data_IF_373790830094
#
_entry.id   IF_373790830094
#
_cell.length_a   1.000
_cell.length_b   1.000
_cell.length_c   1.000
_cell.angle_alpha   90.00
_cell.angle_beta   90.00
_cell.angle_gamma   90.00
#
_symmetry.space_group_name_H-M   'P 1'
#
loop_
_entity.id
_entity.type
_entity.pdbx_description
1 polymer ?
#
# COMPACT_ATOMS: atom_id res chain seq x y z
N UNK A 1 22.57 -2.81 -3.17
CA UNK A 1 23.78 -2.48 -2.97
C UNK A 1 24.88 -3.47 -2.13
N UNK A 2 24.01 -4.10 -0.96
CA UNK A 2 24.74 -5.19 -0.26
C UNK A 2 24.61 -6.83 -0.96
N UNK A 3 23.43 -6.60 -1.91
CA UNK A 3 23.00 -7.84 -2.46
C UNK A 3 23.84 -7.94 -3.25
N UNK A 4 24.67 -6.96 -4.58
CA UNK A 4 25.04 -7.07 -5.47
C UNK A 4 26.73 -7.49 -4.71
N UNK A 5 27.26 -6.69 -3.52
CA UNK A 5 28.51 -7.08 -2.69
C UNK A 5 28.62 -8.31 -2.63
N UNK A 6 27.66 -9.07 -1.33
CA UNK A 6 27.48 -10.40 -1.30
C UNK A 6 27.50 -11.37 -2.30
N UNK A 7 26.80 -10.88 -3.43
CA UNK A 7 26.67 -11.66 -4.59
C UNK A 7 27.79 -12.08 -5.46
N UNK A 8 28.95 -10.62 -5.99
CA UNK A 8 30.16 -10.61 -5.73
C UNK A 8 31.13 -11.81 -4.94
N UNK A 9 30.85 -11.36 -3.70
CA UNK A 9 31.80 -11.90 -2.46
C UNK A 9 31.93 -13.58 -2.81
N UNK A 10 30.52 -14.09 -3.19
CA UNK A 10 30.18 -15.60 -3.18
C UNK A 10 30.79 -15.76 -4.58
N UNK A 11 30.32 -15.39 -5.80
CA UNK A 11 30.99 -16.02 -7.08
C UNK A 11 32.41 -16.19 -7.14
N UNK A 12 33.20 -15.17 -6.47
CA UNK A 12 34.62 -15.21 -6.80
C UNK A 12 35.30 -15.48 -5.92
N UNK A 13 34.88 -15.61 -4.80
CA UNK A 13 35.66 -15.66 -3.04
C UNK A 13 35.38 -17.12 -2.23
N UNK A 14 33.59 -17.42 -2.96
CA UNK A 14 32.93 -18.27 -1.90
C UNK A 14 33.11 -17.32 -0.69
N UNK A 15 33.11 -16.43 -0.28
CA UNK A 15 33.15 -16.12 1.02
C UNK A 15 31.96 -16.52 2.04
N UNK A 16 32.37 -17.08 3.21
CA UNK A 16 31.50 -17.57 4.24
C UNK A 16 30.09 -16.85 4.38
N UNK A 17 28.66 -17.46 4.29
CA UNK A 17 27.65 -16.18 5.05
C UNK A 17 27.06 -15.53 3.35
N UNK A 18 28.39 -14.97 2.50
CA UNK A 18 27.90 -14.79 1.69
C UNK A 18 26.54 -15.13 0.51
N UNK A 19 26.90 -16.43 0.44
CA UNK A 19 25.65 -16.91 -0.14
C UNK A 19 23.82 -16.78 0.73
N UNK A 20 24.21 -16.68 1.49
CA UNK A 20 22.34 -16.21 2.27
C UNK A 20 21.73 -15.22 1.70
N UNK A 21 22.55 -13.77 0.80
CA UNK A 21 22.01 -12.87 0.18
C UNK A 21 21.34 -13.23 -0.93
N UNK A 22 21.57 -14.37 -1.59
CA UNK A 22 20.42 -14.88 -2.90
C UNK A 22 19.79 -15.57 -2.20
N UNK A 23 19.36 -15.87 -0.80
CA UNK A 23 17.81 -16.40 -0.64
C UNK A 23 16.95 -15.22 -0.09
N UNK A 24 16.05 -14.51 -0.38
CA UNK A 24 15.32 -13.39 -0.55
C UNK A 24 14.12 -13.83 0.75
N UNK A 25 14.14 -14.93 1.34
CA UNK A 25 13.62 -15.10 2.72
C UNK A 25 14.76 -14.45 3.74
N UNK A 26 15.92 -14.52 3.50
CA UNK A 26 16.60 -14.04 4.48
C UNK A 26 16.92 -12.35 4.22
N UNK A 27 17.02 -11.78 2.45
CA UNK A 27 17.27 -10.60 2.98
C UNK A 27 16.05 -9.61 2.87
N UNK A 28 14.67 -10.46 3.34
CA UNK A 28 13.19 -9.71 3.29
C UNK A 28 13.02 -9.51 4.94
N UNK A 29 13.81 -10.76 5.92
CA UNK A 29 13.86 -10.47 7.21
C UNK A 29 14.85 -9.54 7.83
N UNK A 30 15.97 -9.95 7.25
CA UNK A 30 17.22 -8.84 7.07
C UNK A 30 16.63 -6.77 7.00
N UNK A 31 16.34 -6.69 5.46
CA UNK A 31 15.19 -5.80 5.23
C UNK A 31 14.32 -5.15 6.60
N UNK A 32 13.40 -5.85 7.24
CA UNK A 32 12.44 -5.50 8.19
C UNK A 32 13.40 -5.35 9.61
N UNK A 33 14.22 -5.96 10.09
CA UNK A 33 15.03 -6.10 11.01
C UNK A 33 15.54 -4.40 10.32
N UNK A 34 15.99 -4.47 9.82
CA UNK A 34 17.09 -3.10 9.39
C UNK A 34 15.90 -2.11 9.28
N UNK A 35 15.14 -1.30 8.87
CA UNK A 35 13.62 -0.78 8.85
C UNK A 35 13.25 -0.26 9.87
N UNK A 36 13.06 -1.76 10.53
CA UNK A 36 12.65 -1.18 12.18
C UNK A 36 13.84 -0.43 12.78
N UNK A 37 14.70 -0.86 12.98
CA UNK A 37 15.69 -0.17 13.90
C UNK A 37 16.25 1.06 13.21
N UNK A 38 16.27 1.03 12.02
CA UNK A 38 16.11 2.41 10.95
C UNK A 38 15.30 3.66 11.44
N UNK A 39 13.68 3.35 12.10
CA UNK A 39 12.57 4.20 11.89
C UNK A 39 13.19 4.59 13.73
N UNK A 40 12.85 3.33 14.46
CA UNK A 40 12.89 3.33 16.07
C UNK A 40 14.50 4.69 16.01
N UNK A 41 15.41 3.91 15.68
CA UNK A 41 16.80 4.85 16.49
C UNK A 41 16.76 5.77 15.66
N UNK A 42 16.25 6.36 14.28
CA UNK A 42 16.71 7.95 14.02
C UNK A 42 14.97 8.60 13.78
N UNK A 43 13.93 7.66 13.96
CA UNK A 43 12.99 8.31 14.52
C UNK A 43 12.89 9.41 15.34
N UNK A 44 13.75 9.18 16.32
CA UNK A 44 13.88 10.06 17.76
C UNK A 44 14.45 11.26 17.22
N UNK A 45 15.29 11.53 16.42
CA UNK A 45 16.33 12.05 16.04
C UNK A 45 15.35 13.36 14.64
N UNK A 46 14.81 12.93 13.75
CA UNK A 46 14.11 13.52 12.50
C UNK A 46 12.74 14.29 13.75
N UNK A 47 11.81 13.69 14.67
CA UNK A 47 11.25 13.86 15.53
C UNK A 47 11.48 15.58 16.21
N UNK A 48 12.95 15.21 16.47
CA UNK A 48 13.65 16.30 17.54
C UNK A 48 13.93 17.10 16.49
N UNK A 49 14.40 17.30 15.07
CA UNK A 49 15.07 18.28 14.09
C UNK A 49 13.60 18.94 13.46
N UNK A 50 12.42 18.27 13.61
CA UNK A 50 10.85 18.98 13.27
C UNK A 50 10.16 19.59 14.34
N UNK A 51 10.73 19.19 15.21
CA UNK A 51 10.23 20.07 16.23
C UNK A 51 10.92 21.26 16.88
N UNK A 52 12.01 21.30 16.34
CA UNK A 52 13.28 22.83 16.27
C UNK A 52 12.71 23.71 15.17
N UNK A 53 12.26 23.01 14.11
CA UNK A 53 11.68 23.54 13.17
C UNK A 53 10.02 24.22 13.07
N UNK A 54 9.86 24.22 14.29
CA UNK A 54 8.39 24.37 14.58
C UNK A 54 7.11 23.78 13.63
N UNK A 55 7.67 23.03 13.26
CA UNK A 55 6.82 22.05 12.19
C UNK A 55 5.78 21.36 13.22
N UNK A 56 4.94 22.15 14.19
CA UNK A 56 3.64 21.81 14.70
C UNK A 56 2.64 22.10 14.34
N UNK A 57 1.80 21.20 13.87
CA UNK A 57 0.37 21.56 13.20
C UNK A 57 -0.79 22.45 13.82
N UNK A 58 -1.59 23.41 13.34
CA UNK A 58 -2.20 24.07 14.38
C UNK A 58 -3.58 23.28 14.41
N UNK A 59 -3.58 22.78 15.25
CA UNK A 59 -4.92 21.64 15.44
C UNK A 59 -6.00 22.38 15.62
N UNK A 60 -6.84 22.35 14.46
CA UNK A 60 -8.60 22.65 14.24
C UNK A 60 -9.24 22.21 15.72
N UNK A 61 -9.52 22.99 16.38
CA UNK A 61 -11.19 23.36 17.63
C UNK A 61 -11.76 22.21 16.73
N UNK A 62 -12.33 20.89 16.95
CA UNK A 62 -13.32 20.37 16.72
C UNK A 62 -13.80 19.60 17.59
N UNK A 63 -13.61 19.98 18.81
CA UNK A 63 -14.39 19.87 20.00
C UNK A 63 -14.57 18.64 20.89
N UNK A 64 -13.16 18.05 20.47
CA UNK A 64 -13.17 16.21 20.77
C UNK A 64 -12.11 16.72 22.27
N UNK A 65 -12.19 15.82 23.18
CA UNK A 65 -11.55 15.64 24.00
C UNK A 65 -10.27 15.07 23.78
N UNK A 66 -9.45 15.62 24.57
CA UNK A 66 -7.85 14.83 24.19
C UNK A 66 -7.54 16.11 23.12
N UNK A 67 -7.62 17.20 22.43
CA UNK A 67 -7.06 17.59 21.11
C UNK A 67 -6.10 18.44 21.87
N UNK A 68 -6.24 19.50 22.60
CA UNK A 68 -5.18 20.70 23.70
C UNK A 68 -4.19 19.90 23.97
N UNK A 69 -3.68 18.51 24.30
CA UNK A 69 -2.76 17.95 24.17
C UNK A 69 -1.82 17.17 23.34
N UNK A 70 -2.58 17.59 22.42
CA UNK A 70 -1.60 17.74 20.79
C UNK A 70 -0.96 18.56 20.17
N UNK A 71 -1.52 19.98 21.39
CA UNK A 71 -0.71 21.00 20.41
C UNK A 71 0.47 21.09 20.76
N UNK A 72 1.09 20.91 19.66
CA UNK A 72 2.59 21.28 19.07
C UNK A 72 3.29 20.19 18.76
N UNK A 73 2.77 19.31 18.95
CA UNK A 73 3.03 17.82 18.44
C UNK A 73 3.69 17.99 16.99
N UNK A 74 4.98 17.60 16.53
CA UNK A 74 5.45 17.60 14.97
C UNK A 74 4.91 16.77 14.22
N UNK A 75 4.39 17.14 12.82
CA UNK A 75 3.84 16.77 11.48
C UNK A 75 4.74 16.48 10.65
N UNK A 76 4.32 15.79 9.39
CA UNK A 76 5.61 15.51 8.73
C UNK A 76 6.03 13.55 8.56
N UNK A 77 6.01 13.38 10.24
CA UNK A 77 6.44 12.12 10.32
C UNK A 77 7.15 10.92 9.44
N UNK A 78 5.78 10.93 8.02
CA UNK A 78 5.93 10.46 7.22
C UNK A 78 7.00 10.51 6.50
N UNK A 79 8.42 11.09 6.69
CA UNK A 79 9.41 11.29 5.93
C UNK A 79 10.49 10.02 6.85
N UNK A 80 10.31 9.69 8.17
CA UNK A 80 10.74 8.55 8.99
C UNK A 80 10.31 7.36 8.25
N UNK A 81 9.18 7.11 7.90
CA UNK A 81 8.29 5.92 7.00
C UNK A 81 9.34 5.80 5.98
N UNK A 82 9.77 6.90 4.84
CA UNK A 82 10.21 7.04 3.63
C UNK A 82 11.86 6.57 3.73
N UNK A 83 11.85 7.04 4.83
CA UNK A 83 14.11 6.96 4.97
C UNK A 83 13.75 4.93 5.10
N UNK A 84 13.05 4.60 6.34
CA UNK A 84 13.55 3.51 6.97
C UNK A 84 13.11 2.20 6.03
N UNK A 85 12.07 2.91 4.76
CA UNK A 85 11.82 2.04 3.95
C UNK A 85 12.91 2.13 2.72
N UNK A 86 13.51 3.03 2.36
CA UNK A 86 14.57 3.26 1.16
C UNK A 86 15.86 2.81 1.64
N UNK A 87 16.34 3.15 2.52
CA UNK A 87 17.72 2.38 3.43
C UNK A 87 17.71 0.88 3.04
N UNK A 88 16.82 0.03 3.49
CA UNK A 88 17.21 -1.30 3.53
C UNK A 88 16.79 -2.28 1.97
N UNK A 89 15.89 -1.51 1.26
CA UNK A 89 15.55 -1.32 0.29
C UNK A 89 16.73 -1.61 -1.02
N UNK A 90 17.45 -0.27 -0.69
CA UNK A 90 17.97 0.34 -1.98
C UNK A 90 19.72 -0.70 -1.43
N UNK A 91 19.43 -1.32 -0.05
CA UNK A 91 20.51 -2.31 0.55
C UNK A 91 20.59 -3.59 0.30
N UNK A 92 19.44 -4.30 0.03
CA UNK A 92 19.14 -5.49 0.20
C UNK A 92 18.30 -6.00 -1.07
N UNK A 93 17.74 -5.27 -1.96
CA UNK A 93 16.71 -5.64 -2.83
C UNK A 93 17.89 -5.65 -4.36
N UNK A 94 17.43 -6.18 -5.62
CA UNK A 94 17.81 -6.59 -6.37
C UNK A 94 17.25 -5.00 -7.69
N UNK A 95 17.88 -3.77 -7.31
CA UNK A 95 17.52 -2.68 -8.01
C UNK A 95 17.37 -2.68 -9.22
N UNK A 96 17.55 -3.48 -10.49
CA UNK A 96 17.59 -3.91 -11.63
C UNK A 96 16.23 -4.93 -11.57
N UNK A 97 15.17 -5.31 -10.84
CA UNK A 97 14.26 -5.68 -10.73
C UNK A 97 12.62 -4.66 -10.89
N UNK A 98 11.84 -4.58 -11.90
CA UNK A 98 11.00 -3.54 -12.30
C UNK A 98 10.54 -3.43 -11.48
N UNK A 99 9.39 -4.50 -10.87
CA UNK A 99 8.82 -4.36 -9.35
C UNK A 99 9.30 -2.98 -8.28
N UNK A 100 10.99 -3.66 -8.03
CA UNK A 100 11.23 -2.52 -7.33
C UNK A 100 11.69 -1.29 -7.73
N UNK A 101 11.31 -1.21 -9.13
CA UNK A 101 11.74 0.04 -9.80
C UNK A 101 10.59 1.06 -9.72
N UNK A 102 9.39 0.11 -10.04
CA UNK A 102 8.24 0.57 -10.05
C UNK A 102 7.98 1.22 -8.45
N UNK A 103 8.14 0.26 -7.15
CA UNK A 103 7.84 0.99 -6.06
C UNK A 103 8.78 1.96 -5.33
N UNK A 104 10.05 2.07 -6.08
CA UNK A 104 10.80 3.09 -5.80
C UNK A 104 9.98 4.64 -6.37
N UNK A 105 9.93 4.44 -7.67
CA UNK A 105 9.21 5.67 -8.24
C UNK A 105 7.83 5.98 -6.90
N UNK A 106 6.88 5.17 -6.75
CA UNK A 106 5.76 5.32 -6.23
C UNK A 106 6.03 6.48 -4.79
N UNK A 107 7.15 5.49 -3.67
CA UNK A 107 7.19 5.83 -2.75
C UNK A 107 7.99 7.36 -2.94
N UNK A 108 8.83 7.50 -3.98
CA UNK A 108 9.56 9.17 -4.18
C UNK A 108 8.24 9.81 -4.37
N UNK A 109 7.61 9.34 -5.38
CA UNK A 109 6.50 10.29 -6.41
C UNK A 109 5.54 11.00 -5.01
N UNK A 110 4.54 9.89 -4.32
CA UNK A 110 3.82 10.07 -3.40
C UNK A 110 4.59 10.66 -2.09
N UNK A 111 5.33 10.73 -1.99
CA UNK A 111 6.14 11.00 -0.63
C UNK A 111 6.23 12.78 -1.09
N UNK A 112 6.87 13.10 -2.31
CA UNK A 112 7.41 14.53 -2.61
C UNK A 112 5.79 15.08 -2.63
N UNK A 113 4.40 14.65 -3.19
CA UNK A 113 3.55 15.00 -3.16
C UNK A 113 3.06 15.44 -1.49
N UNK A 114 2.94 14.88 -0.92
CA UNK A 114 2.96 14.20 0.73
C UNK A 114 3.93 15.61 1.41
N UNK A 115 4.86 15.53 0.96
CA UNK A 115 5.86 16.52 1.58
C UNK A 115 5.79 17.81 1.12
N UNK A 116 4.87 18.32 -0.31
CA UNK A 116 4.51 19.43 -0.81
C UNK A 116 3.36 20.06 -0.12
N UNK A 117 2.77 19.15 0.03
CA UNK A 117 1.29 19.37 0.89
C UNK A 117 1.19 20.00 2.27
N UNK A 118 2.25 19.09 3.24
CA UNK A 118 2.76 19.55 4.43
C UNK A 118 3.46 20.82 4.24
N UNK A 119 4.42 20.75 3.91
CA UNK A 119 5.48 22.13 3.09
C UNK A 119 4.57 23.27 3.42
N UNK A 120 3.29 23.16 2.67
CA UNK A 120 2.63 24.29 2.27
C UNK A 120 1.97 24.85 3.92
N UNK A 121 1.27 23.48 4.13
CA UNK A 121 0.53 23.91 5.17
C UNK A 121 1.64 24.31 6.63
N UNK A 122 2.83 23.54 6.61
CA UNK A 122 3.58 24.35 8.12
C UNK A 122 4.70 25.76 7.83
N UNK A 123 5.10 25.33 6.61
CA UNK A 123 6.23 26.59 6.69
C UNK A 123 5.47 27.57 5.78
N UNK A 124 4.38 27.96 4.71
CA UNK A 124 3.54 28.83 4.35
C UNK A 124 2.70 29.51 5.18
N UNK A 125 2.14 28.48 6.25
CA UNK A 125 0.86 28.94 7.78
C UNK A 125 -0.64 28.77 6.30
N UNK A 126 -0.72 28.20 5.28
CA UNK A 126 -1.85 28.16 4.90
C UNK A 126 -2.40 26.71 4.98
N UNK A 127 -3.63 26.74 5.54
CA UNK A 127 -4.05 26.04 6.23
C UNK A 127 -4.75 25.24 5.34
N UNK A 128 -5.04 25.09 3.92
CA UNK A 128 -5.65 24.54 2.88
C UNK A 128 -4.44 23.76 2.07
N UNK A 129 -3.27 23.86 2.67
CA UNK A 129 -2.27 23.02 1.93
C UNK A 129 -2.32 22.96 0.33
N UNK A 130 -1.73 21.57 -0.34
CA UNK A 130 -2.04 21.70 -2.05
C UNK A 130 -3.12 21.48 -2.37
N UNK A 131 -4.12 22.29 -3.57
CA UNK A 131 -5.26 21.98 -3.78
C UNK A 131 -5.50 20.67 -4.28
N UNK A 132 -7.15 20.25 -4.08
CA UNK A 132 -7.16 18.85 -4.30
C UNK A 132 -6.68 18.47 -5.45
N UNK A 133 -6.92 19.38 -6.44
CA UNK A 133 -7.02 19.11 -8.14
C UNK A 133 -5.45 18.23 -8.38
N UNK A 134 -4.16 19.24 -7.70
CA UNK A 134 -3.15 18.74 -7.62
C UNK A 134 -2.71 17.40 -7.39
N UNK A 135 -3.54 17.16 -6.19
CA UNK A 135 -3.17 15.80 -5.48
C UNK A 135 -3.67 14.69 -6.30
N UNK A 136 -4.55 14.93 -6.70
CA UNK A 136 -5.14 13.87 -7.73
C UNK A 136 -4.72 14.02 -9.30
N UNK A 137 -4.26 15.15 -9.76
CA UNK A 137 -3.19 15.00 -11.03
C UNK A 137 -1.58 14.51 -10.94
N UNK A 138 -1.33 14.34 -9.39
CA UNK A 138 -0.18 13.62 -9.43
C UNK A 138 -0.40 12.31 -9.14
N UNK A 139 -1.84 11.80 -8.54
CA UNK A 139 -2.11 10.71 -8.52
C UNK A 139 -2.19 10.06 -9.71
N UNK A 140 -2.79 10.85 -11.00
CA UNK A 140 -3.43 10.13 -12.16
C UNK A 140 -2.19 10.18 -12.69
N UNK A 141 -1.00 11.00 -12.86
CA UNK A 141 0.31 10.42 -13.56
C UNK A 141 1.12 9.60 -13.02
N UNK A 142 1.03 8.98 -11.67
CA UNK A 142 1.85 7.92 -11.18
C UNK A 142 1.15 6.72 -11.02
N UNK A 143 -0.09 6.79 -11.32
CA UNK A 143 -0.98 5.66 -12.20
C UNK A 143 -1.00 4.98 -13.63
N UNK A 144 -0.97 6.52 -14.61
CA UNK A 144 -0.61 6.46 -16.20
C UNK A 144 1.11 5.71 -15.73
N UNK A 145 1.70 6.48 -14.65
CA UNK A 145 3.56 5.86 -15.35
C UNK A 145 3.27 4.16 -14.56
N UNK A 146 3.11 3.96 -13.76
CA UNK A 146 2.61 2.61 -12.68
C UNK A 146 2.13 1.40 -14.23
N UNK A 147 0.91 1.80 -14.51
CA UNK A 147 0.03 1.55 -15.80
C UNK A 147 0.74 0.93 -16.70
N UNK A 148 1.15 1.89 -17.39
CA UNK A 148 2.08 2.09 -18.55
C UNK A 148 3.53 0.88 -18.40
N UNK A 149 4.04 1.03 -17.30
CA UNK A 149 5.30 0.28 -16.75
C UNK A 149 4.36 -1.61 -16.49
N UNK A 150 3.50 -1.82 -15.87
CA UNK A 150 3.01 -2.94 -15.72
C UNK A 150 2.47 -3.70 -17.06
N UNK A 151 1.98 -3.15 -17.89
CA UNK A 151 1.79 -3.44 -19.14
C UNK A 151 2.82 -3.46 -20.40
N UNK A 152 3.43 -2.86 -20.58
CA UNK A 152 4.19 -2.48 -21.23
C UNK A 152 5.78 -3.42 -21.62
N UNK A 153 6.10 -2.84 -19.94
CA UNK A 153 7.47 -3.58 -19.63
C UNK A 153 7.33 -5.24 -20.15
N UNK A 154 8.26 -5.92 -20.54
CA UNK A 154 8.37 -7.04 -21.68
C UNK A 154 8.86 -7.77 -20.06
N UNK A 155 9.41 -7.47 -19.21
CA UNK A 155 9.99 -8.47 -17.69
C UNK A 155 9.21 -8.42 -16.89
N UNK A 156 7.50 -7.80 -17.00
CA UNK A 156 6.35 -7.45 -16.40
C UNK A 156 5.15 -8.85 -17.33
N UNK A 157 5.30 -10.45 -16.68
CA UNK A 157 4.53 -11.23 -17.77
C UNK A 157 3.76 -12.02 -16.42
N UNK A 158 2.51 -13.12 -16.57
CA UNK A 158 2.20 -13.93 -15.86
C UNK A 158 2.15 -15.27 -16.20
N UNK A 159 1.85 -16.34 -15.68
CA UNK A 159 1.98 -17.71 -15.85
C UNK A 159 0.93 -17.91 -15.35
N UNK A 160 -0.43 -18.61 -16.15
CA UNK A 160 -1.37 -19.14 -15.87
C UNK A 160 -0.79 -20.53 -15.49
N UNK A 161 -1.67 -21.36 -14.66
CA UNK A 161 -1.88 -22.66 -14.69
C UNK A 161 -2.74 -23.45 -15.39
N UNK A 162 -2.00 -24.21 -16.27
CA UNK A 162 -2.42 -25.15 -17.17
C UNK A 162 -3.23 -26.14 -16.63
N UNK A 163 -4.85 -26.36 -17.22
CA UNK A 163 -5.34 -27.28 -17.23
C UNK A 163 -4.95 -28.82 -16.50
N UNK A 164 -5.70 -29.65 -16.01
CA UNK A 164 -4.93 -30.85 -15.17
C UNK A 164 -4.86 -32.18 -16.61
N UNK A 165 -5.41 -32.01 -17.73
CA UNK A 165 -5.47 -32.70 -18.89
C UNK A 165 -4.11 -32.10 -19.75
N UNK A 166 -3.78 -31.22 -19.60
CA UNK A 166 -2.27 -30.59 -20.79
C UNK A 166 -0.91 -30.20 -19.66
N UNK A 167 -1.25 -30.98 -18.49
CA UNK A 167 -0.05 -30.59 -17.76
C UNK A 167 0.76 -32.07 -17.85
N UNK A 168 2.06 -31.86 -18.61
CA UNK A 168 3.20 -32.96 -19.32
C UNK A 168 3.94 -33.11 -17.57
N UNK A 169 4.44 -34.41 -17.48
CA UNK A 169 5.58 -34.78 -17.13
C UNK A 169 6.96 -34.51 -17.69
N UNK A 170 7.78 -33.95 -17.57
CA UNK A 170 9.01 -33.77 -18.38
C UNK A 170 9.60 -35.00 -18.42
N UNK A 171 10.79 -35.10 -18.84
CA UNK A 171 11.78 -35.79 -19.07
C UNK A 171 12.72 -36.25 -17.55
N UNK A 172 13.01 -35.28 -17.16
CA UNK A 172 13.43 -35.14 -15.71
C UNK A 172 12.30 -35.31 -14.80
N UNK A 173 10.94 -35.88 -14.51
CA UNK A 173 9.94 -36.19 -13.76
C UNK A 173 9.25 -35.06 -13.02
N UNK A 174 9.73 -34.29 -13.56
CA UNK A 174 8.74 -32.86 -13.01
C UNK A 174 7.68 -32.49 -13.99
N UNK A 175 6.67 -32.22 -13.15
CA UNK A 175 5.47 -31.98 -13.80
C UNK A 175 5.19 -30.25 -14.31
N UNK A 176 5.11 -30.35 -15.72
CA UNK A 176 5.26 -28.66 -15.87
C UNK A 176 2.98 -28.15 -15.55
N UNK A 177 3.10 -27.49 -14.50
CA UNK A 177 1.88 -27.30 -14.27
C UNK A 177 1.79 -25.48 -14.79
N UNK A 178 2.75 -24.84 -15.21
CA UNK A 178 2.29 -23.31 -15.56
C UNK A 178 2.62 -23.09 -17.37
N UNK A 179 1.79 -22.61 -17.82
CA UNK A 179 1.86 -22.45 -19.24
C UNK A 179 3.32 -21.41 -19.39
N UNK A 180 3.45 -21.29 -20.88
CA UNK A 180 4.09 -19.88 -21.00
C UNK A 180 4.16 -18.29 -20.55
N UNK A 181 5.02 -17.94 -20.29
CA UNK A 181 5.31 -16.26 -19.70
C UNK A 181 4.29 -14.84 -20.86
N UNK A 182 3.37 -14.79 -20.34
CA UNK A 182 2.37 -13.90 -21.75
C UNK A 182 2.13 -12.53 -20.84
N UNK A 183 1.56 -11.23 -21.32
CA UNK A 183 1.13 -10.37 -20.98
C UNK A 183 -0.42 -10.64 -20.84
N UNK A 184 -0.82 -10.03 -20.04
CA UNK A 184 -2.50 -10.27 -19.35
C UNK A 184 -2.74 -9.05 -18.43
N UNK A 185 -4.18 -8.59 -18.63
CA UNK A 185 -4.57 -7.85 -18.07
C UNK A 185 -5.82 -8.52 -16.91
N UNK A 186 -5.40 -9.67 -17.06
CA UNK A 186 -5.89 -10.90 -15.32
C UNK A 186 -5.87 -9.98 -14.20
N UNK A 187 -6.88 -10.08 -13.70
CA UNK A 187 -6.44 -10.26 -12.14
C UNK A 187 -7.43 -10.92 -10.96
N UNK A 188 -7.19 -11.25 -10.19
CA UNK A 188 -8.08 -12.09 -9.02
C UNK A 188 -9.21 -11.11 -8.52
N UNK A 189 -9.79 -12.09 -8.96
CA UNK A 189 -11.55 -11.72 -8.36
C UNK A 189 -11.80 -13.22 -6.82
N UNK A 190 -12.23 -12.42 -5.83
CA UNK A 190 -12.59 -13.46 -4.62
C UNK A 190 -14.10 -14.05 -4.80
N UNK A 191 -14.27 -15.15 -4.61
CA UNK A 191 -15.69 -15.71 -4.35
C UNK A 191 -15.85 -15.84 -5.64
N UNK A 192 -15.49 -16.11 -6.82
CA UNK A 192 -15.49 -16.59 -8.46
C UNK A 192 -14.94 -17.61 -8.37
N UNK A 193 -16.40 -18.50 -8.94
CA UNK A 193 -15.48 -19.76 -10.14
C UNK A 193 -14.31 -19.86 -11.09
N UNK A 194 -13.27 -19.74 -11.22
CA UNK A 194 -12.23 -19.47 -11.95
C UNK A 194 -11.23 -18.28 -11.38
N UNK A 195 -11.56 -17.27 -10.41
CA UNK A 195 -10.87 -16.19 -9.75
C UNK A 195 -10.19 -15.44 -10.48
N UNK A 196 -10.81 -15.55 -11.63
CA UNK A 196 -10.15 -14.04 -12.68
C UNK A 196 -10.93 -12.84 -13.56
N UNK A 197 -10.94 -12.03 -13.76
CA UNK A 197 -11.63 -11.12 -14.69
C UNK A 197 -10.53 -10.71 -15.24
N UNK A 198 -10.78 -10.47 -16.59
CA UNK A 198 -10.04 -10.06 -17.64
C UNK A 198 -10.50 -8.55 -17.99
N UNK A 199 -9.80 -7.86 -17.54
CA UNK A 199 -10.10 -6.19 -17.94
C UNK A 199 -10.60 -6.15 -19.53
N UNK A 200 -10.27 -7.22 -20.06
CA UNK A 200 -10.51 -6.21 -21.84
C UNK A 200 -11.33 -6.79 -22.02
N UNK A 201 -12.54 -7.82 -21.43
CA UNK A 201 -13.83 -7.93 -21.69
C UNK A 201 -14.89 -6.59 -21.32
N UNK A 202 -14.35 -5.56 -20.81
CA UNK A 202 -15.06 -4.66 -20.31
C UNK A 202 -15.12 -3.95 -21.80
N UNK A 203 -14.49 -3.81 -22.39
CA UNK A 203 -14.46 -3.48 -24.12
C UNK A 203 -14.95 -4.72 -24.97
N UNK A 204 -15.94 -5.85 -24.79
CA UNK A 204 -16.10 -6.93 -25.58
C UNK A 204 -17.46 -6.07 -26.46
N UNK A 205 -18.28 -5.07 -26.07
CA UNK A 205 -18.91 -4.34 -26.98
C UNK A 205 -17.91 -3.56 -28.36
N UNK A 206 -16.84 -3.86 -28.41
CA UNK A 206 -16.37 -2.89 -29.72
C UNK A 206 -16.02 -4.56 -30.94
N UNK A 207 -16.63 -5.24 -30.25
CA UNK A 207 -16.29 -6.60 -31.28
C UNK A 207 -15.43 -7.28 -30.80
N UNK A 208 -14.90 -7.85 -32.66
CA UNK A 208 -13.94 -8.52 -32.06
C UNK A 208 -11.95 -8.04 -32.44
N UNK A 209 -11.40 -8.64 -31.55
CA UNK A 209 -9.97 -7.74 -31.22
C UNK A 209 -9.92 -6.32 -30.34
N UNK A 210 -11.17 -6.65 -29.71
CA UNK A 210 -10.83 -6.03 -28.38
C UNK A 210 -9.87 -5.76 -27.13
N UNK A 211 -9.66 -6.78 -27.40
CA UNK A 211 -8.22 -7.29 -26.67
C UNK A 211 -6.90 -6.47 -26.74
N UNK A 212 -6.80 -5.57 -27.77
CA UNK A 212 -5.84 -5.47 -27.62
C UNK A 212 -5.87 -3.67 -27.32
N UNK A 213 -6.98 -3.20 -26.77
CA UNK A 213 -7.05 -2.04 -26.31
C UNK A 213 -7.14 -2.45 -24.43
N UNK A 214 -7.28 -3.52 -24.28
CA UNK A 214 -7.43 -3.98 -22.53
C UNK A 214 -6.52 -3.21 -21.64
N UNK A 215 -5.09 -2.85 -22.15
CA UNK A 215 -4.57 -2.01 -21.66
C UNK A 215 -5.05 -0.33 -20.96
N UNK A 216 -6.05 -0.21 -21.81
CA UNK A 216 -6.52 1.22 -21.93
C UNK A 216 -7.26 0.94 -20.02
N UNK A 217 -8.63 -0.25 -20.43
CA UNK A 217 -8.86 -0.63 -19.01
C UNK A 217 -7.91 -0.63 -17.57
N UNK A 218 -7.03 -1.17 -17.93
CA UNK A 218 -5.83 -1.72 -17.06
C UNK A 218 -5.32 -0.26 -16.40
N UNK A 219 -5.00 0.80 -16.88
CA UNK A 219 -4.27 2.27 -16.52
C UNK A 219 -5.50 2.37 -16.31
N UNK A 220 -6.73 2.64 -16.43
CA UNK A 220 -7.97 3.42 -15.66
C UNK A 220 -8.15 2.59 -14.62
N UNK A 221 -8.07 1.73 -14.42
CA UNK A 221 -8.28 1.34 -13.04
C UNK A 221 -7.02 1.17 -12.41
N UNK A 222 -5.50 0.94 -12.77
CA UNK A 222 -4.56 1.39 -11.99
C UNK A 222 -4.86 3.06 -11.45
N UNK A 223 -5.13 3.68 -12.31
CA UNK A 223 -5.23 5.32 -11.49
C UNK A 223 -6.40 4.93 -10.54
N UNK A 224 -7.45 4.76 -10.75
CA UNK A 224 -8.98 4.85 -9.72
C UNK A 224 -8.23 4.02 -8.60
N UNK A 225 -7.72 2.92 -8.40
CA UNK A 225 -6.81 2.25 -7.47
C UNK A 225 -5.89 3.36 -6.63
N UNK A 226 -4.92 3.49 -7.49
CA UNK A 226 -4.13 4.75 -6.23
C UNK A 226 -4.86 5.62 -5.93
N UNK A 227 -5.94 6.71 -7.21
CA UNK A 227 -6.36 7.58 -5.71
C UNK A 227 -6.87 7.28 -4.82
N UNK A 228 -8.43 5.80 -4.80
CA UNK A 228 -8.72 5.54 -4.33
C UNK A 228 -8.27 5.08 -2.63
N UNK A 229 -7.55 4.26 -2.98
CA UNK A 229 -6.39 4.01 -1.61
C UNK A 229 -5.31 5.67 -0.91
N UNK A 230 -4.98 5.98 -1.69
CA UNK A 230 -4.02 7.03 -0.97
C UNK A 230 -4.77 8.29 -0.78
N UNK A 231 -6.29 8.26 -1.29
CA UNK A 231 -6.96 9.45 -0.03
C UNK A 231 -7.59 8.43 0.92
N UNK A 232 -8.28 7.19 0.72
CA UNK A 232 -8.10 6.20 1.72
C UNK A 232 -7.07 6.27 3.12
N UNK A 233 -6.14 5.86 2.71
CA UNK A 233 -5.05 6.18 3.88
C UNK A 233 -4.88 7.61 4.54
N UNK A 234 -5.37 8.78 3.89
CA UNK A 234 -4.94 9.81 4.16
C UNK A 234 -6.34 10.27 5.05
N UNK A 235 -7.43 10.13 4.79
CA UNK A 235 -8.53 10.07 5.73
C UNK A 235 -8.47 9.19 6.47
N UNK A 236 -7.99 7.61 7.00
CA UNK A 236 -7.72 7.44 7.94
C UNK A 236 -6.72 7.67 8.96
N UNK A 237 -6.00 8.79 8.66
CA UNK A 237 -4.59 9.31 9.57
C UNK A 237 -5.37 10.68 10.25
N UNK A 238 -6.41 10.26 11.11
CA UNK A 238 -7.15 11.30 11.71
C UNK A 238 -6.96 11.20 13.34
N UNK A 239 -6.53 9.89 13.85
CA UNK A 239 -6.43 9.52 15.18
C UNK A 239 -5.15 8.84 15.57
N UNK A 240 -4.49 8.74 16.31
CA UNK A 240 -3.13 8.31 17.05
C UNK A 240 -2.83 6.71 16.36
N UNK A 241 -2.08 6.30 15.38
CA UNK A 241 -1.80 5.10 15.41
C UNK A 241 -2.78 4.30 14.53
N UNK A 242 -3.66 5.00 13.85
CA UNK A 242 -4.88 4.09 13.40
C UNK A 242 -4.25 4.07 11.82
N UNK A 243 -4.09 4.84 10.89
CA UNK A 243 -3.32 4.83 9.72
C UNK A 243 -2.17 3.98 9.62
N UNK A 244 -1.23 4.22 10.63
CA UNK A 244 -0.16 3.25 10.81
C UNK A 244 -0.33 1.91 11.03
N UNK A 245 -1.21 1.51 11.81
CA UNK A 245 -1.17 0.11 12.45
C UNK A 245 -2.33 -0.60 11.55
N UNK A 246 -2.92 0.22 11.04
CA UNK A 246 -4.38 -0.75 9.69
C UNK A 246 -3.18 -0.94 8.99
N UNK A 247 -2.36 -0.20 8.59
CA UNK A 247 -1.73 -0.51 6.97
C UNK A 247 -0.23 -1.31 7.37
N UNK A 248 0.14 -1.56 8.60
CA UNK A 248 1.00 -2.62 9.26
C UNK A 248 0.46 -3.95 8.78
N UNK A 249 -0.43 -4.15 8.77
CA UNK A 249 -1.68 -5.12 9.18
C UNK A 249 -1.73 -5.44 7.64
N UNK A 250 -2.56 -4.56 6.73
CA UNK A 250 -2.21 -5.13 5.31
C UNK A 250 -1.35 -4.90 4.69
N UNK A 251 -0.15 -4.37 4.87
CA UNK A 251 1.45 -4.70 4.40
C UNK A 251 1.70 -6.18 4.15
N UNK A 252 1.67 -6.38 5.29
CA UNK A 252 1.99 -7.75 6.12
C UNK A 252 1.35 -9.07 5.33
N UNK A 253 0.27 -8.87 4.98
CA UNK A 253 -0.95 -10.30 4.22
C UNK A 253 -0.15 -9.71 2.51
N UNK A 254 -0.06 -7.86 2.25
CA UNK A 254 0.57 -8.52 0.92
C UNK A 254 1.91 -8.52 0.29
N UNK A 255 2.82 -8.39 1.58
CA UNK A 255 4.31 -9.18 1.46
C UNK A 255 3.67 -11.28 1.44
N UNK A 256 2.73 -11.64 2.39
CA UNK A 256 2.93 -13.07 1.72
C UNK A 256 2.15 -13.37 0.57
N UNK A 257 1.32 -12.56 0.06
CA UNK A 257 0.70 -12.45 -1.80
C UNK A 257 1.86 -12.26 -2.37
N UNK A 258 2.82 -11.65 -2.22
CA UNK A 258 3.63 -10.98 -3.10
C UNK A 258 5.20 -12.22 -3.17
N UNK A 259 5.11 -13.10 -2.19
CA UNK A 259 5.87 -14.45 -1.69
C UNK A 259 5.35 -15.01 -2.18
N UNK A 260 4.13 -15.71 -2.52
CA UNK A 260 3.32 -16.91 -2.75
C UNK A 260 3.11 -16.49 -4.39
N UNK A 261 2.49 -15.51 -4.88
CA UNK A 261 3.09 -15.26 -6.37
C UNK A 261 3.77 -15.61 -6.62
N UNK A 262 5.34 -15.25 -6.07
CA UNK A 262 6.57 -14.90 -6.99
C UNK A 262 7.41 -16.05 -6.79
N UNK A 263 6.62 -17.24 -6.02
CA UNK A 263 7.22 -18.99 -5.90
C UNK A 263 5.89 -19.61 -6.75
N UNK A 264 6.78 -20.51 -7.58
CA UNK A 264 5.85 -21.50 -8.46
C UNK A 264 5.33 -22.65 -7.40
N UNK A 265 6.05 -22.94 -6.57
CA UNK A 265 5.63 -24.30 -6.20
C UNK A 265 4.20 -23.36 -4.67
N UNK A 266 4.52 -22.51 -4.34
CA UNK A 266 3.23 -21.94 -3.62
C UNK A 266 2.03 -21.70 -4.71
N UNK A 267 2.47 -20.73 -5.72
CA UNK A 267 1.33 -20.57 -6.50
C UNK A 267 0.61 -21.73 -7.10
N UNK A 268 1.43 -22.83 -7.43
CA UNK A 268 1.01 -24.36 -7.84
C UNK A 268 -0.53 -24.59 -6.26
N UNK A 269 0.42 -24.70 -5.14
CA UNK A 269 -0.69 -25.11 -4.25
C UNK A 269 -1.56 -24.42 -3.77
N UNK A 270 -1.56 -23.29 -3.64
CA UNK A 270 -3.23 -21.93 -4.03
C UNK A 270 -3.25 -22.10 -5.07
N UNK A 271 -3.13 -22.45 -6.09
CA UNK A 271 -3.68 -22.42 -7.42
C UNK A 271 -4.13 -20.72 -7.68
N UNK A 272 -2.90 -19.95 -8.29
CA UNK A 272 -2.55 -18.75 -8.41
C UNK A 272 -1.90 -18.69 -9.19
N UNK A 273 -2.12 -17.42 -10.45
CA UNK A 273 -1.50 -16.80 -11.23
C UNK A 273 0.04 -16.90 -10.77
N UNK A 274 1.30 -17.38 -11.18
CA UNK A 274 2.29 -17.53 -11.27
C UNK A 274 3.22 -15.65 -11.71
N UNK A 275 3.67 -15.35 -10.87
CA UNK A 275 4.23 -13.55 -11.15
C UNK A 275 5.80 -13.44 -11.30
N UNK A 276 6.24 -13.80 -12.16
CA UNK A 276 7.47 -13.73 -12.49
C UNK A 276 8.46 -12.76 -11.80
N UNK A 277 10.16 -12.84 -11.13
CA UNK A 277 10.55 -12.05 -10.61
C UNK A 277 9.74 -10.92 -9.19
N UNK A 278 8.58 -11.64 -9.54
CA UNK A 278 7.28 -10.59 -7.87
C UNK A 278 8.28 -10.95 -6.70
N UNK A 279 8.21 -12.29 -6.34
CA UNK A 279 8.83 -12.33 -5.48
C UNK A 279 10.08 -11.31 -4.56
N UNK A 280 10.77 -10.68 -5.23
CA UNK A 280 11.68 -9.74 -5.01
C UNK A 280 11.26 -8.63 -4.18
N UNK A 281 9.92 -8.23 -4.25
CA UNK A 281 9.03 -7.31 -4.13
C UNK A 281 9.21 -7.83 -2.40
N UNK A 282 9.23 -9.11 -1.89
CA UNK A 282 8.80 -9.33 -0.97
C UNK A 282 10.24 -8.69 0.20
N UNK A 283 10.83 -8.37 -0.65
CA UNK A 283 12.22 -7.59 0.49
C UNK A 283 11.70 -5.93 0.90
N UNK A 284 11.17 -5.39 -0.47
CA UNK A 284 10.81 -4.52 -0.26
C UNK A 284 9.43 -4.16 0.59
N UNK A 285 8.47 -4.93 0.68
CA UNK A 285 7.25 -5.04 1.22
C UNK A 285 7.41 -5.42 2.79
N UNK A 286 8.42 -5.95 3.31
CA UNK A 286 8.95 -6.43 4.46
C UNK A 286 9.51 -5.05 5.15
N UNK A 287 10.17 -4.69 4.25
CA UNK A 287 11.28 -2.79 4.73
C UNK A 287 9.91 -2.10 5.49
N UNK A 288 9.13 -2.03 4.50
CA UNK A 288 8.08 -1.06 4.45
C UNK A 288 7.27 -1.72 5.49
N UNK A 289 6.53 -2.73 5.73
CA UNK A 289 6.61 -3.28 7.01
C UNK A 289 7.18 -2.88 8.72
N UNK A 290 8.42 -3.11 8.29
CA UNK A 290 9.39 -2.76 9.61
C UNK A 290 9.52 -1.66 9.60
N UNK A 291 9.34 -0.37 8.92
CA UNK A 291 9.58 0.60 8.81
C UNK A 291 8.37 1.63 9.08
N UNK A 292 6.67 1.13 9.20
CA UNK A 292 5.88 1.21 9.39
C UNK A 292 5.47 1.00 11.32
N UNK A 293 6.26 -0.58 11.01
CA UNK A 293 5.92 -0.82 12.84
C UNK A 293 7.22 -0.03 13.72
N UNK A 294 8.33 0.00 12.91
CA UNK A 294 8.97 1.13 14.18
C UNK A 294 8.61 2.65 13.72
N UNK A 295 7.59 3.17 13.03
CA UNK A 295 6.99 4.68 13.01
C UNK A 295 6.20 4.20 14.24
N UNK A 296 5.39 3.47 14.07
CA UNK A 296 4.46 3.43 15.41
C UNK A 296 4.57 3.58 16.78
N UNK A 297 5.92 2.86 16.88
CA UNK A 297 6.70 3.57 18.34
C UNK A 297 6.67 5.06 19.25
N UNK A 298 6.17 5.69 18.10
CA UNK A 298 6.45 7.44 17.86
C UNK A 298 4.83 7.64 17.33
N UNK A 299 4.42 6.99 17.11
CA UNK A 299 2.65 7.55 16.66
C UNK A 299 1.64 6.78 17.58
N UNK A 300 1.57 5.69 18.24
CA UNK A 300 0.62 5.71 18.91
C UNK A 300 0.18 6.38 20.23
N UNK A 301 -0.85 6.61 20.17
CA UNK A 301 -1.54 7.16 21.60
C UNK A 301 -0.79 7.50 22.91
N UNK A 302 -0.59 8.92 23.18
CA UNK A 302 -0.45 9.92 22.92
C UNK A 302 1.10 9.78 21.50
N UNK A 303 0.43 10.52 20.70
CA UNK A 303 1.79 10.33 19.85
C UNK A 303 2.60 11.69 19.85
N UNK A 304 3.98 11.24 19.73
CA UNK A 304 5.50 12.39 19.65
C UNK A 304 5.31 12.80 18.18
N UNK A 305 4.60 12.58 17.07
CA UNK A 305 4.96 12.81 15.74
C UNK A 305 3.75 12.19 14.74
N UNK A 306 2.80 13.35 14.17
CA UNK A 306 1.92 12.97 13.16
C UNK A 306 2.60 12.74 12.09
N UNK A 307 2.04 11.82 11.16
CA UNK A 307 2.35 11.21 9.92
C UNK A 307 2.03 12.16 8.90
N UNK A 308 1.34 12.85 8.85
CA UNK A 308 1.34 14.32 7.61
C UNK A 308 0.38 13.57 6.53
N UNK A 309 0.14 14.08 5.24
CA UNK A 309 0.24 13.98 4.07
C UNK A 309 1.52 13.28 3.46
N UNK A 310 2.61 13.48 3.92
CA UNK A 310 3.75 12.95 3.55
C UNK A 310 3.89 11.00 3.72
N UNK A 311 3.35 10.85 5.19
CA UNK A 311 3.43 9.38 5.20
C UNK A 311 1.80 8.90 4.51
N UNK A 312 0.65 9.49 4.88
CA UNK A 312 -0.51 8.55 4.89
C UNK A 312 -0.87 8.66 3.00
N UNK A 313 -0.58 9.72 2.07
CA UNK A 313 -0.63 9.56 0.89
C UNK A 313 0.50 8.51 0.00
N UNK A 314 1.71 8.11 0.45
CA UNK A 314 3.01 7.59 0.41
C UNK A 314 2.24 5.97 0.70
N UNK A 315 1.72 5.80 2.37
CA UNK A 315 1.27 4.62 2.11
C UNK A 315 0.48 3.98 1.71
N UNK A 316 -0.89 4.69 1.23
CA UNK A 316 -2.14 4.51 0.59
C UNK A 316 -1.58 3.81 -1.35
N UNK A 317 -0.61 5.19 -1.53
CA UNK A 317 0.02 4.56 -3.00
C UNK A 317 0.57 3.42 -2.91
N UNK A 318 1.67 3.18 -2.33
CA UNK A 318 2.22 1.80 -2.21
C UNK A 318 1.54 0.94 -1.87
N UNK A 319 0.69 0.16 -1.45
CA UNK A 319 -0.40 -0.60 -0.83
C UNK A 319 -1.33 -0.35 -2.00
N UNK A 320 -1.38 0.30 -2.75
CA UNK A 320 -2.21 0.00 -4.02
C UNK A 320 -1.28 -0.61 -5.35
N UNK A 321 -0.69 0.45 -5.68
CA UNK A 321 0.58 -0.37 -6.46
C UNK A 321 1.08 -1.64 -5.86
N UNK A 322 1.46 -2.13 -5.26
CA UNK A 322 1.79 -3.33 -4.54
C UNK A 322 1.09 -4.61 -5.21
N UNK A 323 -0.22 -4.37 -4.71
CA UNK A 323 -2.17 -4.90 -4.85
C UNK A 323 -2.07 -5.02 -6.57
N UNK A 324 -1.78 -4.32 -7.01
CA UNK A 324 -1.58 -4.00 -8.58
C UNK A 324 -0.93 -4.34 -9.64
N UNK A 325 0.80 -5.00 -8.86
CA UNK A 325 1.76 -5.41 -8.94
C UNK A 325 1.56 -7.09 -9.33
N UNK A 326 0.87 -7.35 -8.10
CA UNK A 326 0.63 -8.90 -7.57
C UNK A 326 -0.58 -9.45 -8.28
N UNK A 327 -1.26 -8.46 -9.18
CA UNK A 327 -3.02 -9.02 -9.16
C UNK A 327 -3.89 -9.45 -8.39
N UNK A 328 -3.64 -8.55 -7.37
CA UNK A 328 -4.92 -8.80 -6.08
C UNK A 328 -5.32 -7.49 -6.33
N UNK A 329 -5.72 -6.74 -6.33
CA UNK A 329 -6.38 -5.25 -6.12
C UNK A 329 -7.79 -5.02 -5.66
N UNK A 330 -8.19 -6.14 -6.83
CA UNK A 330 -9.93 -6.30 -5.82
C UNK A 330 -10.24 -6.94 -4.92
N UNK A 331 -8.83 -7.46 -4.08
CA UNK A 331 -8.99 -8.34 -2.74
C UNK A 331 -8.60 -6.57 -1.71
N UNK A 332 -8.13 -5.53 -2.29
CA UNK A 332 -7.97 -4.43 -1.57
C UNK A 332 -9.31 -4.24 -0.58
N UNK A 333 -10.01 -3.82 -1.17
CA UNK A 333 -11.60 -3.59 -0.90
C UNK A 333 -11.80 -4.47 0.98
N UNK A 334 -11.57 -5.25 0.52
CA UNK A 334 -11.72 -6.61 1.83
C UNK A 334 -10.40 -6.09 2.59
N UNK A 335 -9.67 -6.22 2.13
CA UNK A 335 -8.15 -6.17 3.17
C UNK A 335 -7.93 -4.37 3.40
N UNK A 336 -8.20 -3.63 2.72
CA UNK A 336 -8.02 -2.14 3.53
C UNK A 336 -9.60 -2.05 3.93
N UNK A 337 -10.34 -2.66 4.34
CA UNK A 337 -11.70 -2.65 4.15
C UNK A 337 -11.69 -1.44 5.18
N UNK A 338 -11.05 -1.00 6.01
CA UNK A 338 -10.83 0.12 6.96
C UNK A 338 -10.93 1.24 6.26
N UNK A 339 -9.95 1.17 5.48
CA UNK A 339 -9.92 2.81 4.24
C UNK A 339 -11.06 2.97 3.75
N UNK A 340 -11.47 1.45 3.30
CA UNK A 340 -13.04 1.89 2.18
C UNK A 340 -14.13 2.39 3.05
N UNK A 341 -14.19 2.36 4.66
CA UNK A 341 -15.34 2.35 5.35
C UNK A 341 -15.07 3.98 5.69
N UNK A 342 -14.01 4.36 6.21
CA UNK A 342 -13.59 5.74 6.06
C UNK A 342 -13.87 6.57 5.14
N UNK A 343 -13.49 6.26 3.79
CA UNK A 343 -13.70 6.95 2.63
C UNK A 343 -15.30 7.34 2.69
N UNK A 344 -16.04 5.52 2.76
CA UNK A 344 -17.60 6.06 1.96
C UNK A 344 -18.23 6.53 3.71
N UNK A 345 -17.83 6.68 4.21
CA UNK A 345 -18.43 7.43 5.11
C UNK A 345 -18.42 8.88 5.63
N UNK A 346 -16.97 9.29 4.90
CA UNK A 346 -17.30 11.07 3.84
C UNK A 346 -18.13 10.99 2.82
N UNK A 347 -18.28 10.26 2.11
CA UNK A 347 -18.92 10.34 1.06
C UNK A 347 -20.26 10.09 1.04
N UNK A 348 -20.50 9.33 2.39
CA UNK A 348 -21.94 9.62 2.71
C UNK A 348 -22.35 10.54 3.59
N UNK A 349 -21.74 11.07 3.95
CA UNK A 349 -22.12 12.16 4.66
C UNK A 349 -21.91 13.26 4.03
N UNK A 350 -20.91 13.85 3.46
CA UNK A 350 -21.50 15.01 2.15
C UNK A 350 -22.12 14.83 1.31
N UNK A 351 -22.52 13.47 0.25
CA UNK A 351 -23.53 13.56 -0.11
C UNK A 351 -24.98 13.56 0.30
N UNK A 352 -25.25 13.60 1.79
CA UNK A 352 -25.94 13.45 1.74
C UNK A 352 -26.77 14.87 2.87
N UNK A 353 -25.81 15.18 3.46
CA UNK A 353 -25.90 16.60 3.88
C UNK A 353 -26.51 17.86 2.43
N UNK A 354 -25.55 17.72 1.27
CA UNK A 354 -25.99 18.20 0.31
C UNK A 354 -27.18 18.13 -0.31
N UNK A 355 -27.82 16.46 -0.57
CA UNK A 355 -28.78 16.21 -0.79
C UNK A 355 -30.28 17.24 -0.02
N UNK A 356 -29.65 16.92 1.48
CA UNK A 356 -31.00 17.61 2.41
C UNK A 356 -30.68 18.85 2.60
N UNK A 357 -29.48 19.65 2.06
CA UNK A 357 -29.95 21.26 2.20
C UNK A 357 -30.60 21.16 1.10
N UNK A 358 -30.22 20.80 -0.20
CA UNK A 358 -31.02 21.29 -1.42
C UNK A 358 -32.66 20.84 -1.84
N UNK A 359 -33.30 20.04 -0.66
CA UNK A 359 -34.32 19.57 -0.47
C UNK A 359 -35.33 20.31 0.30
N UNK A 360 -34.65 20.35 1.53
CA UNK A 360 -35.24 21.27 2.88
C UNK A 360 -35.03 22.32 3.51
N UNK A 361 -33.58 22.71 2.81
CA UNK A 361 -33.14 24.17 3.38
C UNK A 361 -32.01 23.82 4.06
N UNK A 362 -31.93 22.86 4.80
CA UNK A 362 -31.21 22.43 6.14
C UNK A 362 -30.45 21.23 5.54
N UNK A 363 -28.60 21.47 6.09
CA UNK A 363 -28.24 20.07 6.01
C UNK A 363 -28.53 19.04 7.03
N UNK A 364 -28.70 18.03 6.59
CA UNK A 364 -28.97 17.18 8.02
C UNK A 364 -27.54 15.63 7.45
N UNK A 365 -26.95 15.47 8.95
CA UNK A 365 -25.91 14.55 8.91
C UNK A 365 -26.59 13.19 9.26
N UNK A 366 -25.85 12.27 8.94
CA UNK A 366 -25.67 10.88 8.94
C UNK A 366 -25.07 10.51 10.19
N UNK A 367 -24.40 10.34 10.23
CA UNK A 367 -22.77 10.72 11.51
C UNK A 367 -22.88 11.85 12.37
N UNK A 368 -21.89 11.35 13.60
CA UNK A 368 -22.28 13.13 14.52
C UNK A 368 -21.20 13.57 14.13
N UNK A 369 -20.30 13.13 13.12
CA UNK A 369 -18.87 13.80 12.26
C UNK A 369 -18.25 12.43 11.63
N UNK A 370 -18.18 13.19 10.64
CA UNK A 370 -17.00 12.22 9.62
C UNK A 370 -15.25 12.40 9.16
N UNK A 371 -14.83 11.90 9.03
CA UNK A 371 -14.32 10.27 8.67
C UNK A 371 -15.27 9.32 10.09
N UNK A 372 -15.31 8.04 9.49
CA UNK A 372 -16.17 7.55 11.10
C UNK A 372 -15.46 6.88 12.26
N UNK A 373 -14.18 7.30 12.08
CA UNK A 373 -13.43 7.37 13.44
C UNK A 373 -13.87 8.59 14.79
N UNK A 374 -14.38 9.81 13.86
CA UNK A 374 -14.22 10.85 14.52
C UNK A 374 -15.84 10.92 15.24
N UNK A 375 -16.49 10.28 14.56
CA UNK A 375 -17.86 9.60 14.93
C UNK A 375 -17.80 9.01 16.12
N UNK A 376 -17.11 8.08 16.58
CA UNK A 376 -16.97 7.17 17.78
C UNK A 376 -16.48 8.05 18.85
N UNK A 377 -15.45 8.83 18.55
CA UNK A 377 -14.62 10.15 19.51
C UNK A 377 -15.75 10.82 19.63
N UNK A 378 -16.95 11.37 18.91
CA UNK A 378 -18.08 12.28 19.01
C UNK A 378 -19.31 11.35 20.03
N UNK A 379 -19.04 10.06 20.26
CA UNK A 379 -19.70 8.97 20.72
C UNK A 379 -19.33 8.93 22.25
N UNK A 380 -18.08 9.46 22.36
CA UNK A 380 -17.70 9.42 24.20
C UNK A 380 -16.61 7.61 24.39
N UNK A 381 -16.22 7.62 22.89
CA UNK A 381 -14.80 6.43 22.79
C UNK A 381 -13.57 7.35 23.19
N UNK A 382 -12.59 7.04 23.96
CA UNK A 382 -11.40 6.99 23.98
C UNK A 382 -10.71 6.83 22.57
N UNK A 383 -9.61 7.68 22.41
CA UNK A 383 -9.10 7.42 21.05
C UNK A 383 -8.46 5.82 21.22
N UNK A 384 -7.53 5.74 22.01
CA UNK A 384 -6.88 4.08 21.84
C UNK A 384 -7.76 2.89 22.08
N UNK A 385 -8.74 2.86 22.48
CA UNK A 385 -10.36 2.12 22.23
C UNK A 385 -10.18 1.88 20.98
N UNK A 386 -10.61 3.09 20.03
CA UNK A 386 -11.27 2.79 18.61
C UNK A 386 -9.95 2.18 17.98
N UNK A 387 -8.90 2.78 17.69
CA UNK A 387 -7.84 2.65 17.31
C UNK A 387 -7.75 0.90 17.45
N UNK A 388 -7.70 0.23 18.48
CA UNK A 388 -7.22 -0.95 19.02
C UNK A 388 -8.67 -1.94 18.17
N UNK A 389 -9.90 -1.04 18.42
CA UNK A 389 -10.78 -2.36 17.69
C UNK A 389 -10.41 -2.22 16.55
N UNK A 390 -10.50 -1.13 15.78
CA UNK A 390 -10.28 -0.93 14.32
C UNK A 390 -9.04 -2.04 14.07
N UNK A 391 -7.85 -2.52 14.69
CA UNK A 391 -7.02 -3.28 14.15
C UNK A 391 -7.45 -4.35 14.29
N UNK A 392 -8.36 -4.83 15.29
CA UNK A 392 -8.79 -5.78 15.55
C UNK A 392 -9.67 -6.19 14.09
N UNK A 393 -10.90 -5.80 14.12
CA UNK A 393 -11.49 -5.60 12.39
C UNK A 393 -10.47 -5.56 11.30
N UNK A 394 -9.34 -5.26 11.44
CA UNK A 394 -8.49 -5.20 10.16
C UNK A 394 -7.75 -6.43 9.85
N UNK A 395 -7.39 -7.04 11.35
CA UNK A 395 -7.33 -8.37 11.80
C UNK A 395 -7.65 -9.68 11.21
N UNK A 396 -9.03 -9.65 11.37
CA UNK A 396 -10.20 -10.04 11.07
C UNK A 396 -10.19 -10.08 9.34
N UNK A 397 -10.20 -8.86 8.71
CA UNK A 397 -10.45 -8.80 7.12
C UNK A 397 -8.93 -9.00 6.57
N UNK A 398 -7.70 -9.01 7.38
CA UNK A 398 -6.65 -9.79 6.84
C UNK A 398 -6.59 -11.38 6.58
N UNK A 399 -7.06 -11.79 7.91
CA UNK A 399 -7.25 -13.21 7.64
C UNK A 399 -8.66 -13.94 6.90
N UNK A 400 -9.33 -12.80 6.79
CA UNK A 400 -10.60 -13.22 5.81
C UNK A 400 -9.79 -13.44 4.46
N UNK A 401 -9.21 -12.35 4.20
CA UNK A 401 -8.77 -11.84 2.61
C UNK A 401 -7.42 -13.09 2.48
N UNK A 402 -6.75 -13.73 3.30
CA UNK A 402 -6.09 -14.91 2.86
C UNK A 402 -6.99 -16.14 2.70
N UNK A 403 -7.95 -16.50 3.32
CA UNK A 403 -8.96 -17.78 3.47
C UNK A 403 -9.31 -17.46 1.83
N UNK A 404 -9.73 -16.16 1.52
CA UNK A 404 -10.29 -15.88 0.17
C UNK A 404 -9.88 -16.79 -0.71
N UNK A 405 -8.18 -17.07 -1.22
CA UNK A 405 -7.15 -17.74 -1.62
C UNK A 405 -7.79 -19.18 -1.76
N UNK A 406 -8.40 -19.70 -1.11
CA UNK A 406 -8.39 -21.37 -1.36
C UNK A 406 -10.34 -21.37 -1.61
N UNK A 407 -11.26 -20.10 -0.88
CA UNK A 407 -12.56 -20.02 -1.12
C UNK A 407 -12.86 -20.26 -2.67
N UNK A 408 -13.46 -21.16 -3.36
CA UNK A 408 -13.55 -21.28 -4.81
C UNK A 408 -14.98 -21.97 -5.25
#
# INVERSE_FOLDING_TARGET
MLYYLFDYLETHFNFPGAGLFQFITFRAAAAFILALLVSSIFGKRIINFLRKQQVGESIRDLGLEGQVQKTGTPTMGGIIIIFSTLIPVLLLTKLTNIYIIILLITTIWMGLIGFLDDYIKVFKKDKSGLQGKFKILGQVGLGLIVGSILYFNDNVTIKEQLPVAQQIVQQDGKRQVFGEAHKSTKTTVPFFKNNELDYSNFLSFLGEGHEKYGWIVFIFITIFIIAAFSNGANLTDGIDGLATGSSAIIVVVLALFAWVSGNIIFSDYLDVMYIPNSGEMTVYILAFAGALIGFLWYNTYPAQVFMGDTGSLTIGGIIAVIAISIRKELLLPILAGIFVVENLSVILQVSYFKYTRKKYGEGRRIFKMSPIHHHYQKSGYHESKIVVRFWIVGILLAVFTIVTLKLR
#
